data_IF_486913277105
#
_entry.id   IF_486913277105
#
_cell.length_a   1.000
_cell.length_b   1.000
_cell.length_c   1.000
_cell.angle_alpha   90.00
_cell.angle_beta   90.00
_cell.angle_gamma   90.00
#
_symmetry.space_group_name_H-M   'P 1'
#
loop_
_entity.id
_entity.type
_entity.pdbx_description
1 polymer ?
#
# COMPACT_ATOMS: atom_id res chain seq x y z
N UNK A 1 -22.85 -22.57 -71.96
CA UNK A 1 -22.13 -21.16 -72.77
C UNK A 1 -21.86 -20.44 -71.60
N UNK A 2 -20.24 -20.26 -72.28
CA UNK A 2 -19.12 -19.34 -71.46
C UNK A 2 -18.87 -18.84 -70.30
N UNK A 3 -17.71 -19.95 -70.17
CA UNK A 3 -16.71 -20.05 -68.93
C UNK A 3 -15.90 -18.94 -68.41
N UNK A 4 -15.68 -18.59 -66.92
CA UNK A 4 -14.80 -17.43 -66.18
C UNK A 4 -13.70 -18.23 -65.49
N UNK A 5 -12.54 -18.29 -65.86
CA UNK A 5 -11.16 -18.55 -65.39
C UNK A 5 -11.09 -17.12 -64.24
N UNK A 6 -10.45 -17.50 -62.81
CA UNK A 6 -9.18 -17.89 -62.39
C UNK A 6 -7.99 -16.64 -62.14
N UNK A 7 -7.65 -16.10 -61.13
CA UNK A 7 -6.85 -15.20 -61.09
C UNK A 7 -6.63 -15.17 -59.69
N UNK A 8 -5.45 -15.72 -59.01
CA UNK A 8 -4.64 -15.48 -57.89
C UNK A 8 -3.83 -14.70 -58.37
N UNK A 9 -3.32 -13.52 -57.43
CA UNK A 9 -2.21 -13.28 -57.62
C UNK A 9 -1.59 -13.16 -56.23
N UNK A 10 -0.03 -13.50 -56.68
CA UNK A 10 0.80 -13.83 -55.66
C UNK A 10 1.53 -12.07 -55.16
N UNK A 11 1.94 -11.80 -53.91
CA UNK A 11 2.31 -11.07 -53.58
C UNK A 11 3.77 -11.61 -52.80
N UNK A 12 4.53 -10.85 -53.44
CA UNK A 12 5.77 -11.01 -53.07
C UNK A 12 6.35 -10.76 -51.48
N UNK A 13 6.86 -11.72 -50.98
CA UNK A 13 7.62 -11.14 -49.82
C UNK A 13 8.83 -10.51 -49.44
N UNK A 14 9.01 -9.11 -49.35
CA UNK A 14 10.38 -8.40 -49.48
C UNK A 14 10.65 -8.78 -48.06
N UNK A 15 12.05 -9.05 -47.92
CA UNK A 15 12.91 -9.12 -46.66
C UNK A 15 13.03 -7.63 -45.82
N UNK A 16 12.27 -7.56 -44.96
CA UNK A 16 12.41 -6.47 -44.44
C UNK A 16 13.81 -6.94 -42.97
N UNK A 17 14.71 -6.26 -43.08
CA UNK A 17 15.65 -5.97 -42.03
C UNK A 17 15.06 -5.86 -40.86
N UNK A 18 16.15 -6.43 -39.53
CA UNK A 18 15.68 -6.08 -38.44
C UNK A 18 15.88 -4.41 -37.71
N UNK A 19 14.51 -3.78 -37.39
CA UNK A 19 14.72 -2.60 -36.50
C UNK A 19 15.50 -3.06 -35.60
N UNK A 20 16.44 -2.13 -35.16
CA UNK A 20 17.02 -2.16 -33.64
C UNK A 20 15.68 -1.60 -32.84
N UNK A 21 15.32 -2.04 -31.63
CA UNK A 21 14.99 -1.32 -30.65
C UNK A 21 15.47 0.16 -29.50
N UNK A 22 14.61 0.51 -30.17
CA UNK A 22 15.04 1.86 -29.08
C UNK A 22 14.83 1.34 -27.53
N UNK A 23 16.09 1.64 -27.08
CA UNK A 23 15.65 1.51 -25.57
C UNK A 23 15.13 2.71 -25.16
N UNK A 24 14.77 2.54 -23.84
CA UNK A 24 13.56 3.82 -23.00
C UNK A 24 14.33 4.84 -22.96
N UNK A 25 13.62 6.16 -23.16
CA UNK A 25 14.29 7.32 -23.26
C UNK A 25 14.92 8.17 -21.26
N UNK A 26 16.56 7.86 -21.43
CA UNK A 26 17.63 7.87 -20.80
C UNK A 26 16.97 9.79 -19.84
N UNK A 27 15.97 9.99 -19.13
CA UNK A 27 15.53 11.37 -18.78
C UNK A 27 16.50 11.67 -17.98
N UNK A 28 17.63 12.13 -18.25
CA UNK A 28 18.75 12.91 -17.73
C UNK A 28 18.17 14.27 -17.07
N UNK A 29 16.91 14.25 -17.02
CA UNK A 29 16.56 15.77 -17.05
C UNK A 29 16.00 16.17 -15.50
N UNK A 30 15.73 15.02 -14.75
CA UNK A 30 15.52 14.94 -12.93
C UNK A 30 16.55 15.25 -12.14
N UNK A 31 17.90 14.90 -12.81
CA UNK A 31 19.12 15.39 -12.39
C UNK A 31 19.79 17.32 -11.72
N UNK A 32 19.01 17.62 -12.87
CA UNK A 32 19.43 19.22 -12.97
C UNK A 32 18.40 19.76 -12.60
N UNK A 33 16.79 19.96 -11.87
CA UNK A 33 16.09 20.22 -11.31
C UNK A 33 16.64 20.79 -10.08
N UNK A 34 17.42 20.17 -9.06
CA UNK A 34 17.04 20.19 -7.72
C UNK A 34 18.58 21.30 -7.27
N UNK A 35 19.02 21.55 -8.30
CA UNK A 35 20.23 22.83 -8.09
C UNK A 35 19.78 24.53 -7.99
N UNK A 36 17.85 24.48 -8.52
CA UNK A 36 17.25 25.77 -8.50
C UNK A 36 16.13 25.85 -7.14
N UNK A 37 16.02 25.19 -5.79
CA UNK A 37 15.68 25.89 -5.24
C UNK A 37 15.90 26.66 -4.54
N UNK A 38 15.59 28.30 -4.40
CA UNK A 38 16.09 29.30 -4.06
C UNK A 38 15.95 29.13 -2.47
N UNK A 39 16.99 28.60 -1.77
CA UNK A 39 17.33 28.43 -0.14
C UNK A 39 16.68 29.98 0.32
N UNK A 40 15.58 29.97 0.88
CA UNK A 40 14.91 31.11 1.58
C UNK A 40 15.71 31.37 2.59
N UNK A 41 16.40 32.44 2.69
CA UNK A 41 17.49 32.97 3.65
C UNK A 41 17.05 32.85 5.04
N UNK A 42 17.86 32.45 5.66
CA UNK A 42 17.39 32.29 7.09
C UNK A 42 17.21 33.58 8.08
N UNK A 43 15.98 33.06 8.33
CA UNK A 43 15.65 34.32 9.58
C UNK A 43 16.60 34.29 10.51
N UNK A 44 16.80 35.45 10.61
CA UNK A 44 18.62 35.76 11.40
C UNK A 44 18.27 36.06 12.60
N UNK A 45 18.36 34.59 13.26
CA UNK A 45 18.84 34.41 15.31
C UNK A 45 19.83 35.43 15.22
N UNK A 46 19.25 36.87 16.45
CA UNK A 46 20.48 37.79 16.76
C UNK A 46 22.20 37.36 16.54
N UNK A 47 22.65 38.04 15.94
CA UNK A 47 24.41 37.66 16.12
C UNK A 47 24.59 38.18 17.51
N UNK A 48 24.89 36.64 18.08
CA UNK A 48 25.71 37.02 19.43
C UNK A 48 26.95 36.84 19.20
N UNK A 49 27.59 38.41 19.69
CA UNK A 49 28.98 38.40 19.56
C UNK A 49 29.66 37.10 20.61
N UNK A 50 30.50 36.40 19.78
CA UNK A 50 31.65 35.20 20.63
C UNK A 50 32.68 35.91 20.83
N UNK A 51 33.13 35.75 21.66
CA UNK A 51 34.04 36.03 22.07
C UNK A 51 35.17 35.31 21.63
N UNK A 52 36.29 35.42 21.68
CA UNK A 52 37.66 34.35 21.06
C UNK A 52 37.96 34.02 22.39
N UNK A 53 37.62 32.47 22.78
CA UNK A 53 38.14 32.23 23.87
C UNK A 53 38.93 31.18 23.74
N UNK A 54 40.52 31.50 24.43
CA UNK A 54 41.35 30.76 24.25
C UNK A 54 41.37 28.61 24.06
N UNK A 55 42.14 28.19 23.86
CA UNK A 55 42.35 26.72 23.59
C UNK A 55 42.50 26.06 24.34
N UNK A 56 41.47 24.94 24.48
CA UNK A 56 41.27 23.74 25.82
C UNK A 56 41.94 23.63 26.61
N UNK A 57 41.41 24.18 27.61
CA UNK A 57 42.15 23.07 28.79
C UNK A 57 41.57 21.67 28.82
N UNK A 58 42.28 20.51 29.01
CA UNK A 58 41.53 19.14 28.78
C UNK A 58 40.61 19.01 30.05
N UNK A 59 39.52 19.16 29.96
CA UNK A 59 38.35 19.34 31.19
C UNK A 59 38.30 17.44 31.09
N UNK A 60 38.65 17.28 32.23
CA UNK A 60 38.10 15.96 32.77
C UNK A 60 36.68 14.85 32.17
N UNK A 61 37.04 14.31 31.10
CA UNK A 61 35.93 13.80 30.63
C UNK A 61 34.83 13.13 31.84
N UNK A 62 35.22 13.17 32.87
CA UNK A 62 34.49 12.26 33.85
C UNK A 62 33.37 12.76 34.57
N UNK A 63 32.96 13.88 33.89
CA UNK A 63 31.62 15.04 34.55
C UNK A 63 30.61 14.46 34.01
N UNK A 64 29.66 13.42 34.73
CA UNK A 64 28.39 13.87 34.59
C UNK A 64 27.86 15.18 34.65
N UNK A 65 26.53 14.98 33.39
CA UNK A 65 25.90 15.86 33.49
C UNK A 65 24.41 15.42 32.90
N UNK A 66 23.40 16.76 33.57
CA UNK A 66 21.92 16.57 33.62
C UNK A 66 20.93 16.72 32.30
N UNK A 67 20.83 15.38 31.78
CA UNK A 67 19.58 15.09 30.87
C UNK A 67 18.59 16.39 30.82
N UNK A 68 18.11 17.35 29.86
CA UNK A 68 17.33 17.88 30.03
C UNK A 68 16.18 17.39 29.66
N UNK A 69 15.41 16.05 29.34
CA UNK A 69 14.60 15.60 29.02
C UNK A 69 14.19 14.96 30.20
N UNK A 70 15.08 13.75 30.60
CA UNK A 70 15.00 12.79 31.61
C UNK A 70 15.16 12.94 33.09
N UNK A 71 16.04 14.07 33.03
CA UNK A 71 16.41 14.39 34.50
C UNK A 71 17.43 13.68 35.08
N UNK A 72 18.15 12.94 34.83
CA UNK A 72 18.79 12.06 35.17
C UNK A 72 20.17 12.39 34.78
N UNK A 73 21.27 12.28 36.17
CA UNK A 73 22.90 12.21 35.66
C UNK A 73 23.19 11.16 34.81
N UNK A 74 23.97 11.90 33.34
CA UNK A 74 24.47 10.96 32.42
C UNK A 74 25.81 11.36 32.09
N UNK A 75 27.22 10.08 32.04
CA UNK A 75 28.03 10.72 31.72
C UNK A 75 28.29 11.92 30.03
N UNK A 76 29.34 13.07 30.39
CA UNK A 76 29.33 13.65 29.30
C UNK A 76 29.63 12.91 27.92
N UNK A 77 30.26 11.68 27.84
CA UNK A 77 30.26 11.19 26.57
C UNK A 77 29.01 10.33 26.04
N UNK A 78 28.10 10.26 27.03
CA UNK A 78 26.58 10.20 26.51
C UNK A 78 25.51 10.91 25.85
N UNK A 79 26.26 12.22 26.28
CA UNK A 79 25.32 13.61 26.28
C UNK A 79 25.29 14.14 24.87
N UNK A 80 24.22 14.44 23.89
CA UNK A 80 24.35 15.12 22.75
C UNK A 80 23.64 16.52 22.61
N UNK A 81 24.76 17.16 22.11
CA UNK A 81 24.68 18.32 22.05
C UNK A 81 23.51 19.01 20.58
N UNK A 82 22.36 19.53 20.88
CA UNK A 82 21.35 19.69 19.75
C UNK A 82 22.03 21.10 18.70
N UNK A 83 22.08 21.16 18.05
CA UNK A 83 21.94 21.67 16.75
C UNK A 83 22.74 22.73 17.22
N UNK A 84 22.22 23.96 17.13
CA UNK A 84 22.76 25.70 17.39
C UNK A 84 22.27 26.16 18.57
N UNK A 85 20.87 25.38 19.27
CA UNK A 85 20.48 25.62 20.64
C UNK A 85 21.58 25.58 22.03
N UNK A 86 22.79 24.65 21.57
CA UNK A 86 23.08 24.23 22.74
C UNK A 86 22.37 23.20 23.75
N UNK A 87 21.59 23.09 23.87
CA UNK A 87 20.45 22.04 24.41
C UNK A 87 21.41 20.62 24.73
N UNK A 88 21.20 20.17 25.55
CA UNK A 88 21.64 18.99 26.07
C UNK A 88 20.68 17.61 26.12
N UNK A 89 20.91 16.23 25.68
CA UNK A 89 20.34 15.18 26.61
C UNK A 89 21.14 14.49 26.23
N UNK A 90 20.50 13.13 27.18
CA UNK A 90 21.16 11.80 26.91
C UNK A 90 20.99 11.41 25.15
N UNK A 91 21.90 10.13 25.11
CA UNK A 91 21.56 9.59 23.56
C UNK A 91 20.51 8.83 23.66
N UNK A 92 19.95 8.43 24.93
CA UNK A 92 18.60 7.83 25.03
C UNK A 92 17.51 8.97 24.23
N UNK A 93 17.43 9.59 24.95
CA UNK A 93 16.49 10.60 24.79
C UNK A 93 16.67 11.47 23.54
N UNK A 94 17.51 11.53 22.70
CA UNK A 94 17.89 12.03 21.48
C UNK A 94 16.66 10.77 20.43
N UNK A 95 17.48 10.29 21.00
CA UNK A 95 17.06 8.60 19.99
C UNK A 95 15.41 8.42 19.79
N UNK A 96 14.90 8.57 21.01
CA UNK A 96 13.66 8.02 21.49
C UNK A 96 12.93 9.49 20.90
N UNK A 97 13.69 10.46 21.15
CA UNK A 97 13.07 11.58 20.61
C UNK A 97 12.50 11.59 18.83
N UNK A 98 13.75 11.21 18.56
CA UNK A 98 13.76 11.06 16.38
C UNK A 98 13.10 10.14 16.12
N UNK A 99 12.59 9.05 17.25
CA UNK A 99 11.60 7.76 16.63
C UNK A 99 10.73 8.44 17.11
N UNK A 100 9.89 8.96 17.97
CA UNK A 100 8.47 9.88 18.41
C UNK A 100 8.33 11.00 17.18
N UNK A 101 9.37 11.46 16.51
CA UNK A 101 9.15 12.31 15.51
C UNK A 101 8.82 12.09 13.83
N UNK A 102 9.29 10.98 13.86
CA UNK A 102 9.04 9.75 12.74
C UNK A 102 7.59 9.37 12.78
N UNK A 103 7.07 9.48 13.79
CA UNK A 103 5.92 8.87 14.10
C UNK A 103 4.63 10.06 13.99
N UNK A 104 5.11 11.67 14.10
CA UNK A 104 4.52 12.69 14.15
C UNK A 104 5.06 13.59 13.21
N UNK A 105 5.30 12.78 11.98
CA UNK A 105 6.27 13.83 10.69
C UNK A 105 5.62 15.35 11.08
N UNK A 106 4.43 15.95 11.18
CA UNK A 106 3.67 16.77 11.00
C UNK A 106 3.79 18.00 12.10
N UNK A 107 4.74 17.51 13.31
CA UNK A 107 4.08 18.40 14.21
C UNK A 107 5.53 18.77 14.46
N UNK A 108 6.16 17.65 14.30
CA UNK A 108 8.01 17.58 15.01
C UNK A 108 8.79 17.60 14.11
N UNK A 109 8.67 17.74 12.44
CA UNK A 109 9.52 18.26 11.58
C UNK A 109 9.35 19.62 11.41
N UNK A 110 10.65 20.26 11.03
CA UNK A 110 10.24 21.89 10.25
C UNK A 110 11.33 21.96 9.36
N UNK A 111 11.11 22.96 8.72
CA UNK A 111 12.66 23.67 7.75
C UNK A 111 13.68 23.34 8.30
N UNK A 112 14.58 22.38 7.79
CA UNK A 112 16.06 22.40 8.55
C UNK A 112 16.33 21.21 9.64
N UNK A 113 14.83 20.17 9.74
CA UNK A 113 15.02 18.81 10.58
C UNK A 113 14.15 18.61 11.47
N UNK A 114 14.29 17.75 12.32
CA UNK A 114 13.59 17.75 13.80
C UNK A 114 13.66 18.56 14.31
N UNK A 115 12.62 19.15 15.75
CA UNK A 115 12.62 20.33 16.67
C UNK A 115 13.03 19.79 17.69
N UNK A 116 14.08 20.79 18.36
CA UNK A 116 14.47 20.47 19.44
C UNK A 116 13.28 19.91 20.99
N UNK A 117 13.73 19.17 21.24
CA UNK A 117 12.67 18.79 22.50
C UNK A 117 12.62 19.13 23.87
N UNK A 118 13.04 20.44 23.81
CA UNK A 118 13.79 21.11 24.98
C UNK A 118 12.69 22.60 25.10
N UNK A 119 11.94 22.89 26.15
CA UNK A 119 11.04 23.99 26.57
C UNK A 119 11.70 25.06 27.50
N UNK A 120 11.52 26.16 26.64
CA UNK A 120 12.18 27.46 27.49
C UNK A 120 11.32 27.09 29.08
N UNK A 121 12.26 28.30 30.25
CA UNK A 121 11.28 28.54 31.16
C UNK A 121 10.28 29.45 31.56
N UNK A 122 9.96 29.63 29.91
CA UNK A 122 8.33 30.89 29.76
C UNK A 122 7.74 29.74 29.03
N UNK A 123 7.93 28.63 29.42
CA UNK A 123 6.83 27.39 28.33
C UNK A 123 6.81 27.52 26.91
N UNK A 124 7.27 28.46 26.48
CA UNK A 124 7.48 28.00 24.78
C UNK A 124 8.86 26.91 24.17
N UNK A 125 8.27 26.41 23.64
CA UNK A 125 9.48 25.24 22.64
C UNK A 125 10.18 25.72 21.96
N UNK A 126 11.90 25.24 22.19
CA UNK A 126 13.03 25.39 21.98
C UNK A 126 12.45 25.92 19.83
N UNK A 127 12.77 27.03 19.53
CA UNK A 127 12.83 27.02 17.79
C UNK A 127 13.54 26.41 17.29
N UNK A 128 14.63 25.85 17.40
CA UNK A 128 15.92 25.44 16.91
C UNK A 128 15.20 23.73 16.04
N UNK A 129 15.73 23.32 14.91
CA UNK A 129 16.30 22.33 14.54
C UNK A 129 17.30 21.66 14.26
N UNK A 130 17.31 20.36 14.93
CA UNK A 130 17.97 19.50 14.77
C UNK A 130 18.25 19.09 13.17
N UNK A 131 19.54 19.58 12.68
CA UNK A 131 19.50 19.27 11.23
C UNK A 131 20.30 17.84 11.00
N UNK A 132 19.94 17.16 10.05
CA UNK A 132 19.85 15.78 9.45
C UNK A 132 21.49 15.44 10.03
N UNK A 133 22.78 16.06 9.38
CA UNK A 133 23.72 15.78 9.64
C UNK A 133 24.29 15.89 11.31
N UNK A 134 23.65 16.29 11.98
CA UNK A 134 23.83 16.12 13.46
C UNK A 134 23.00 14.82 13.78
N UNK A 135 21.97 14.92 13.13
CA UNK A 135 21.02 13.40 13.46
C UNK A 135 22.10 12.15 12.85
N UNK A 136 22.45 12.44 11.79
CA UNK A 136 23.60 11.08 11.41
C UNK A 136 24.64 11.16 12.42
N UNK A 137 24.88 11.92 13.04
CA UNK A 137 26.30 11.89 14.43
C UNK A 137 25.59 11.60 15.68
N UNK A 138 24.38 11.67 15.71
CA UNK A 138 23.55 10.69 17.21
C UNK A 138 23.91 9.39 16.54
N UNK A 139 23.88 8.61 15.60
CA UNK A 139 23.32 7.55 15.41
C UNK A 139 25.02 7.11 15.54
N UNK A 140 25.94 7.78 14.74
CA UNK A 140 26.79 7.20 15.04
C UNK A 140 27.69 7.23 16.73
N UNK A 141 27.40 8.21 17.25
CA UNK A 141 27.79 8.66 18.56
C UNK A 141 27.35 7.39 19.36
N UNK A 142 25.74 7.09 19.36
CA UNK A 142 25.11 5.84 19.90
C UNK A 142 25.89 4.93 19.49
N UNK A 143 25.86 4.46 18.44
CA UNK A 143 26.87 3.27 17.93
C UNK A 143 28.48 2.93 18.57
N UNK A 144 28.59 4.15 18.54
CA UNK A 144 30.19 4.14 19.84
C UNK A 144 30.04 3.86 21.26
N UNK A 145 28.65 4.63 21.61
CA UNK A 145 28.72 4.53 23.39
C UNK A 145 28.14 2.45 23.77
N UNK A 146 27.63 2.12 22.69
CA UNK A 146 27.47 0.56 22.53
C UNK A 146 28.55 -0.29 22.48
N UNK A 147 29.64 0.12 22.10
CA UNK A 147 30.62 -0.77 22.19
C UNK A 147 31.89 -0.89 23.27
N UNK A 148 31.58 -1.95 24.18
CA UNK A 148 32.39 -2.99 23.89
C UNK A 148 31.62 -4.39 24.42
N UNK A 149 30.31 -4.69 24.32
CA UNK A 149 29.43 -6.02 24.88
C UNK A 149 29.33 -6.87 23.94
N UNK A 150 30.15 -6.90 22.58
CA UNK A 150 30.48 -8.03 21.95
C UNK A 150 31.29 -9.24 22.36
N UNK A 151 31.82 -8.95 23.31
CA UNK A 151 32.78 -10.41 24.47
C UNK A 151 31.99 -11.44 24.76
N UNK A 152 30.87 -10.71 25.88
CA UNK A 152 29.88 -11.83 26.45
C UNK A 152 29.10 -12.04 25.86
N UNK A 153 28.25 -11.82 25.04
CA UNK A 153 26.75 -12.72 24.13
C UNK A 153 27.19 -13.61 23.41
N UNK A 154 28.33 -14.29 23.02
CA UNK A 154 28.52 -15.03 21.64
C UNK A 154 28.62 -16.40 22.23
N UNK A 155 27.82 -16.90 23.05
CA UNK A 155 27.43 -18.41 23.65
C UNK A 155 26.16 -18.63 23.95
N UNK A 156 25.39 -18.40 23.14
CA UNK A 156 23.85 -19.47 22.71
C UNK A 156 23.61 -19.95 21.16
N UNK A 157 23.94 -20.95 20.64
CA UNK A 157 24.00 -22.10 19.73
C UNK A 157 22.30 -22.14 19.04
N UNK A 158 21.64 -21.38 19.39
CA UNK A 158 20.56 -21.65 19.16
C UNK A 158 19.98 -20.75 17.80
N UNK A 159 19.83 -20.45 16.65
CA UNK A 159 19.66 -19.63 15.56
C UNK A 159 18.40 -19.50 15.01
N UNK A 160 17.19 -20.40 15.23
CA UNK A 160 16.31 -21.02 14.51
C UNK A 160 14.70 -19.93 15.55
N UNK A 161 15.00 -19.86 17.01
CA UNK A 161 14.06 -19.38 17.37
C UNK A 161 13.31 -17.40 17.74
N UNK A 162 14.09 -16.97 17.08
CA UNK A 162 14.23 -15.59 17.12
C UNK A 162 13.77 -14.64 16.23
N UNK A 163 13.51 -15.52 15.27
CA UNK A 163 12.89 -14.62 14.28
C UNK A 163 11.16 -13.84 14.23
N UNK A 164 10.47 -14.35 15.44
CA UNK A 164 9.41 -13.47 15.95
C UNK A 164 9.26 -13.04 16.86
N UNK A 165 10.27 -12.71 17.54
CA UNK A 165 10.24 -11.65 18.79
C UNK A 165 11.38 -10.59 18.89
N UNK A 166 10.80 -9.12 17.82
CA UNK A 166 11.22 -8.15 17.78
C UNK A 166 11.12 -7.40 19.20
N UNK A 167 12.18 -8.04 19.71
CA UNK A 167 12.14 -7.25 21.90
C UNK A 167 11.96 -5.90 21.30
N UNK A 168 11.03 -5.29 22.15
CA UNK A 168 10.48 -3.60 22.22
C UNK A 168 11.69 -2.84 22.32
N UNK A 169 12.04 -2.08 21.09
CA UNK A 169 14.11 -1.47 21.23
C UNK A 169 13.46 -0.74 22.19
N UNK A 170 14.54 -0.87 23.00
CA UNK A 170 14.64 0.23 24.36
C UNK A 170 15.11 1.65 23.32
N UNK A 171 14.74 2.79 24.41
CA UNK A 171 15.00 4.21 23.35
C UNK A 171 16.41 4.31 23.14
N UNK A 172 17.39 3.47 23.97
CA UNK A 172 18.37 3.63 23.71
C UNK A 172 19.50 3.06 22.74
N UNK A 173 18.70 2.45 22.23
CA UNK A 173 19.20 1.70 20.91
C UNK A 173 19.82 2.34 19.79
N UNK A 174 20.94 2.80 19.13
CA UNK A 174 21.22 3.67 17.77
C UNK A 174 20.01 3.70 16.88
N UNK A 175 19.89 4.53 16.08
CA UNK A 175 19.21 4.72 14.85
C UNK A 175 19.63 3.37 13.91
N UNK A 176 18.90 2.46 13.41
CA UNK A 176 19.23 2.23 12.26
C UNK A 176 19.67 2.49 10.93
N UNK A 177 19.72 2.34 9.95
CA UNK A 177 20.08 2.42 8.64
C UNK A 177 18.57 2.99 7.77
N UNK A 178 17.66 1.83 8.11
CA UNK A 178 16.34 2.19 7.54
C UNK A 178 15.68 3.02 8.27
N UNK A 179 16.01 3.67 10.07
CA UNK A 179 15.63 4.78 10.39
C UNK A 179 16.17 5.88 9.57
N UNK A 180 17.49 5.93 9.77
CA UNK A 180 18.27 7.10 8.55
C UNK A 180 17.75 7.46 7.62
N UNK A 181 17.46 6.37 6.47
CA UNK A 181 16.90 6.90 5.12
C UNK A 181 15.74 7.53 5.28
N UNK A 182 14.79 7.04 6.42
CA UNK A 182 13.22 7.50 6.60
C UNK A 182 13.55 9.01 6.70
N UNK A 183 14.41 9.36 7.96
CA UNK A 183 14.52 10.65 8.73
C UNK A 183 15.21 11.47 7.28
N UNK A 184 15.83 10.86 6.39
CA UNK A 184 16.65 12.08 5.77
C UNK A 184 15.75 12.20 4.69
N UNK A 185 14.53 11.40 3.98
CA UNK A 185 13.44 11.63 3.36
C UNK A 185 12.74 12.61 3.95
N UNK A 186 11.93 12.39 5.63
CA UNK A 186 10.88 13.76 6.07
C UNK A 186 12.37 14.47 6.11
N UNK A 187 12.81 14.58 6.34
CA UNK A 187 13.98 15.97 6.36
C UNK A 187 13.76 16.81 5.01
N UNK A 188 13.93 16.36 4.01
CA UNK A 188 13.93 16.98 2.41
C UNK A 188 12.23 16.82 2.28
N UNK A 189 11.40 15.90 2.79
CA UNK A 189 9.82 16.78 2.59
C UNK A 189 10.24 18.02 3.48
N UNK A 190 9.88 17.89 4.52
CA UNK A 190 9.79 18.93 5.26
C UNK A 190 10.54 20.21 5.11
N UNK A 191 11.13 20.45 4.04
CA UNK A 191 11.99 21.78 3.80
C UNK A 191 10.84 21.87 2.51
N UNK A 192 10.36 21.08 1.52
CA UNK A 192 9.00 21.50 0.41
C UNK A 192 8.19 22.26 1.26
N UNK A 193 7.13 23.16 1.10
CA UNK A 193 5.96 23.87 1.41
C UNK A 193 5.37 22.66 0.91
N UNK A 194 4.57 22.78 2.15
CA UNK A 194 3.02 21.66 1.59
C UNK A 194 1.85 21.56 0.27
N UNK A 195 2.02 22.74 0.35
CA UNK A 195 1.09 23.41 -1.21
C UNK A 195 2.22 22.80 -2.64
N UNK A 196 3.55 22.83 -2.33
CA UNK A 196 4.09 22.49 -3.39
C UNK A 196 4.68 21.11 -3.36
N UNK A 197 4.06 20.30 -2.83
CA UNK A 197 4.32 18.73 -2.80
C UNK A 197 3.25 17.94 -3.00
N UNK A 198 3.43 16.89 -3.31
CA UNK A 198 2.17 15.57 -3.20
C UNK A 198 2.97 14.63 -3.68
N UNK A 199 2.33 13.36 -3.36
CA UNK A 199 2.69 12.07 -3.74
C UNK A 199 2.40 11.35 -4.51
N UNK A 200 2.87 10.68 -5.78
CA UNK A 200 2.37 9.67 -6.89
C UNK A 200 1.48 8.95 -6.58
N UNK A 201 0.43 8.98 -6.79
CA UNK A 201 -0.85 7.67 -6.66
C UNK A 201 -0.03 6.69 -7.28
N UNK A 202 0.47 6.58 -8.00
CA UNK A 202 1.24 4.52 -8.67
C UNK A 202 2.21 4.58 -7.95
N UNK A 203 3.15 5.27 -7.44
CA UNK A 203 4.90 5.00 -6.80
C UNK A 203 4.73 5.29 -5.33
N UNK A 204 4.19 6.32 -4.92
CA UNK A 204 4.46 7.27 -3.68
C UNK A 204 5.46 7.87 -3.76
N UNK A 205 6.11 7.75 -4.45
CA UNK A 205 7.44 8.98 -4.59
C UNK A 205 6.96 10.51 -4.07
N UNK A 206 7.51 11.15 -3.60
CA UNK A 206 7.60 12.82 -3.27
C UNK A 206 7.65 13.24 -4.91
N UNK A 207 6.51 14.17 -5.04
CA UNK A 207 6.73 14.85 -6.53
C UNK A 207 6.50 16.56 -5.82
N UNK A 208 7.23 17.40 -6.18
CA UNK A 208 7.41 18.70 -6.58
C UNK A 208 6.13 19.25 -7.59
N UNK A 209 5.39 20.19 -6.63
CA UNK A 209 4.71 20.86 -7.99
C UNK A 209 4.91 22.10 -8.50
N UNK A 210 5.03 22.04 -9.53
CA UNK A 210 5.88 22.95 -10.50
C UNK A 210 5.23 23.54 -11.48
N UNK A 211 3.80 24.01 -10.86
CA UNK A 211 2.93 24.93 -11.55
C UNK A 211 1.46 25.35 -11.33
N UNK A 212 0.56 25.91 -11.99
CA UNK A 212 -0.62 26.48 -11.47
C UNK A 212 -1.94 25.59 -12.12
N UNK A 213 -1.28 24.45 -13.14
CA UNK A 213 -2.33 23.64 -13.86
C UNK A 213 -2.46 22.57 -13.12
N UNK A 214 -2.17 22.49 -12.06
CA UNK A 214 -2.75 21.24 -11.10
C UNK A 214 -2.41 19.56 -11.86
N UNK A 215 -1.73 19.52 -13.11
CA UNK A 215 -0.63 18.10 -13.42
C UNK A 215 0.38 18.25 -13.27
N UNK A 216 0.76 17.05 -12.37
CA UNK A 216 1.92 16.65 -12.63
C UNK A 216 2.38 15.59 -12.73
N UNK A 217 3.56 15.10 -13.67
CA UNK A 217 3.97 14.19 -14.13
C UNK A 217 4.80 13.71 -13.16
N UNK A 218 4.92 12.88 -12.37
CA UNK A 218 5.92 12.07 -11.51
C UNK A 218 7.52 11.51 -12.42
N UNK A 219 8.09 12.36 -11.90
CA UNK A 219 9.09 11.99 -12.69
C UNK A 219 10.40 10.45 -12.44
N UNK A 220 9.53 9.94 -11.72
CA UNK A 220 10.20 8.48 -11.23
C UNK A 220 9.53 7.34 -12.48
N UNK A 221 8.32 7.49 -12.41
CA UNK A 221 6.96 6.16 -12.92
C UNK A 221 6.77 7.04 -14.26
N UNK A 222 6.56 7.84 -14.41
CA UNK A 222 6.11 8.68 -15.59
C UNK A 222 4.46 9.13 -15.44
N UNK A 223 4.22 8.36 -14.96
CA UNK A 223 2.11 8.90 -14.45
C UNK A 223 2.11 10.06 -14.62
N UNK A 224 0.78 10.66 -15.02
CA UNK A 224 0.19 11.97 -14.73
C UNK A 224 -0.92 11.77 -13.75
N UNK A 225 -0.98 12.68 -13.03
CA UNK A 225 -2.02 13.11 -12.19
C UNK A 225 -2.32 13.90 -12.02
N UNK A 226 -3.29 14.16 -10.67
CA UNK A 226 -3.53 15.75 -10.70
C UNK A 226 -3.39 16.30 -9.15
N UNK A 227 -2.26 17.35 -8.98
CA UNK A 227 -1.97 17.33 -7.51
C UNK A 227 -2.76 17.52 -6.11
N UNK A 228 -4.53 18.57 -6.80
CA UNK A 228 -5.24 18.46 -5.73
C UNK A 228 -5.80 17.06 -4.88
N UNK A 229 -6.31 16.28 -6.61
CA UNK A 229 -7.14 15.09 -5.68
C UNK A 229 -6.59 13.89 -6.00
N UNK A 230 -4.85 13.70 -6.05
CA UNK A 230 -4.35 12.70 -6.95
C UNK A 230 -4.49 12.06 -7.34
N UNK A 231 -5.99 11.69 -8.21
CA UNK A 231 -6.56 11.52 -9.54
C UNK A 231 -5.66 10.92 -10.88
N UNK A 232 -5.87 9.62 -11.04
CA UNK A 232 -4.76 9.23 -12.10
C UNK A 232 -5.44 8.62 -12.98
N UNK A 233 -5.92 8.65 -14.48
CA UNK A 233 -5.10 9.86 -15.05
C UNK A 233 -5.49 11.28 -14.87
N UNK A 234 -4.63 11.89 -15.03
CA UNK A 234 -4.78 13.54 -15.00
C UNK A 234 -6.55 13.92 -15.24
N UNK A 235 -7.01 14.87 -15.57
CA UNK A 235 -7.92 15.52 -15.35
C UNK A 235 -8.03 16.81 -16.09
N UNK A 236 -8.33 17.00 -17.18
CA UNK A 236 -8.19 18.76 -17.83
C UNK A 236 -9.30 19.60 -17.46
N UNK A 237 -11.00 18.86 -17.96
CA UNK A 237 -12.20 19.32 -18.48
C UNK A 237 -13.08 19.41 -17.16
N UNK A 238 -12.61 18.38 -16.22
CA UNK A 238 -13.54 18.86 -14.73
C UNK A 238 -12.85 19.13 -13.75
N UNK A 239 -13.10 19.93 -13.19
CA UNK A 239 -12.88 19.95 -11.52
C UNK A 239 -12.41 19.04 -10.25
N UNK A 240 -11.93 19.16 -9.23
CA UNK A 240 -11.71 17.67 -8.68
C UNK A 240 -12.88 16.82 -7.93
N UNK A 241 -13.94 17.88 -7.96
CA UNK A 241 -15.23 17.10 -7.35
C UNK A 241 -15.93 17.04 -8.66
N UNK A 242 -15.99 17.47 -10.12
CA UNK A 242 -16.84 17.29 -10.64
C UNK A 242 -16.01 15.47 -11.29
N UNK A 243 -14.95 15.22 -10.88
CA UNK A 243 -14.07 14.02 -11.31
C UNK A 243 -14.41 13.28 -10.27
N UNK A 244 -14.26 13.41 -9.41
CA UNK A 244 -14.57 12.55 -7.90
C UNK A 244 -16.30 12.02 -8.06
N UNK A 245 -17.18 12.80 -8.78
CA UNK A 245 -18.65 12.27 -8.50
C UNK A 245 -18.75 11.22 -9.73
N UNK A 246 -17.62 12.07 -10.84
CA UNK A 246 -18.09 10.73 -12.01
C UNK A 246 -17.27 9.71 -11.36
N UNK A 247 -16.41 9.49 -11.29
CA UNK A 247 -15.68 8.20 -10.57
C UNK A 247 -16.62 7.71 -9.48
N UNK A 248 -17.23 8.40 -8.66
CA UNK A 248 -17.80 7.54 -7.67
C UNK A 248 -19.11 6.92 -8.13
N UNK A 249 -19.80 7.12 -9.27
CA UNK A 249 -21.09 7.07 -10.29
C UNK A 249 -20.27 5.48 -11.12
N UNK A 250 -18.87 5.81 -11.53
CA UNK A 250 -18.20 4.93 -12.33
C UNK A 250 -18.06 3.02 -11.35
N UNK A 251 -17.56 3.89 -10.29
CA UNK A 251 -17.50 3.05 -8.61
C UNK A 251 -18.89 2.05 -8.22
N UNK A 252 -19.70 3.04 -8.71
CA UNK A 252 -20.99 2.17 -7.96
C UNK A 252 -21.35 1.88 -9.24
N UNK A 253 -21.54 1.77 -10.52
CA UNK A 253 -22.00 1.09 -11.89
C UNK A 253 -21.11 0.18 -12.34
N UNK A 254 -19.64 0.44 -11.86
CA UNK A 254 -18.64 -0.98 -11.53
C UNK A 254 -18.97 -2.16 -11.08
N UNK A 255 -19.47 -1.58 -9.16
CA UNK A 255 -19.55 -2.21 -8.56
C UNK A 255 -20.97 -2.81 -8.39
N UNK A 256 -22.08 -2.38 -9.41
CA UNK A 256 -23.82 -3.47 -9.32
C UNK A 256 -23.55 -3.85 -10.78
N UNK A 257 -22.51 -3.55 -11.72
CA UNK A 257 -21.93 -4.65 -12.60
C UNK A 257 -21.38 -6.24 -11.97
N UNK A 258 -20.60 -5.28 -11.00
CA UNK A 258 -19.62 -6.82 -10.84
C UNK A 258 -20.69 -7.39 -10.22
N UNK A 259 -22.14 -7.14 -8.47
CA UNK A 259 -22.43 -7.95 -7.74
C UNK A 259 -23.69 -8.48 -8.74
N UNK A 260 -23.99 -8.20 -9.96
CA UNK A 260 -25.00 -8.13 -11.25
C UNK A 260 -24.37 -10.05 -11.66
N UNK A 261 -22.88 -9.71 -12.02
CA UNK A 261 -22.17 -10.53 -12.60
C UNK A 261 -21.65 -11.58 -11.65
N UNK A 262 -21.28 -11.69 -10.31
CA UNK A 262 -21.38 -12.32 -9.72
C UNK A 262 -22.60 -12.80 -8.47
N UNK A 263 -23.84 -12.84 -8.84
CA UNK A 263 -24.44 -13.07 -7.82
C UNK A 263 -25.83 -13.48 -8.17
N UNK A 264 -26.87 -14.26 -7.91
CA UNK A 264 -27.91 -14.32 -8.52
C UNK A 264 -29.27 -13.88 -7.39
N UNK A 265 -30.32 -13.55 -8.23
CA UNK A 265 -31.24 -13.02 -7.28
C UNK A 265 -32.04 -13.72 -6.46
N UNK A 266 -32.23 -13.38 -5.04
CA UNK A 266 -33.21 -14.80 -4.22
C UNK A 266 -34.54 -14.86 -5.33
N UNK A 267 -35.14 -16.24 -5.24
CA UNK A 267 -36.27 -16.30 -5.63
C UNK A 267 -37.36 -15.62 -4.92
N UNK A 268 -37.51 -15.17 -3.91
CA UNK A 268 -38.23 -14.61 -2.89
C UNK A 268 -38.30 -13.10 -2.87
N UNK A 269 -37.25 -12.10 -2.95
CA UNK A 269 -37.30 -10.92 -3.02
C UNK A 269 -35.95 -10.40 -3.59
N UNK A 270 -35.81 -10.81 -4.54
CA UNK A 270 -34.55 -10.43 -5.56
C UNK A 270 -33.33 -10.29 -5.17
N UNK A 271 -32.77 -10.06 -3.85
CA UNK A 271 -31.83 -9.76 -3.24
C UNK A 271 -30.49 -10.29 -4.04
N UNK A 272 -29.44 -9.70 -4.33
CA UNK A 272 -28.36 -10.87 -4.74
C UNK A 272 -27.65 -11.54 -3.61
N UNK A 273 -27.29 -12.91 -3.83
CA UNK A 273 -26.52 -13.52 -3.25
C UNK A 273 -25.52 -14.07 -4.00
N UNK A 274 -24.41 -14.09 -3.09
CA UNK A 274 -22.90 -14.58 -4.08
C UNK A 274 -22.97 -15.90 -3.11
N UNK A 275 -22.43 -16.38 -3.97
CA UNK A 275 -22.04 -18.20 -3.54
C UNK A 275 -20.46 -18.85 -4.66
N UNK A 276 -19.54 -18.56 -3.74
CA UNK A 276 -18.21 -19.37 -4.44
C UNK A 276 -18.16 -20.62 -4.42
N UNK A 277 -17.64 -21.18 -5.96
CA UNK A 277 -17.10 -22.37 -5.89
C UNK A 277 -15.93 -23.60 -5.13
N UNK A 278 -16.69 -24.47 -4.27
CA UNK A 278 -15.98 -24.95 -3.03
C UNK A 278 -16.75 -24.05 -1.62
N UNK A 279 -17.26 -23.36 -2.08
CA UNK A 279 -17.43 -22.63 -0.24
C UNK A 279 -18.84 -23.17 0.30
N UNK A 280 -18.72 -24.58 0.45
CA UNK A 280 -19.94 -25.35 1.14
C UNK A 280 -21.18 -25.80 -0.16
N UNK A 281 -22.11 -25.88 0.84
CA UNK A 281 -23.51 -26.65 -0.46
C UNK A 281 -23.87 -26.14 -0.81
N UNK A 282 -25.13 -25.63 -2.23
CA UNK A 282 -25.62 -24.61 -2.83
C UNK A 282 -26.77 -24.42 -1.70
N UNK A 283 -26.70 -24.50 -0.16
CA UNK A 283 -28.22 -24.06 0.25
C UNK A 283 -27.87 -22.94 0.76
N UNK A 284 -28.43 -21.89 0.29
CA UNK A 284 -28.41 -20.44 1.07
C UNK A 284 -29.23 -20.70 2.47
N UNK A 285 -28.40 -20.85 3.18
CA UNK A 285 -28.83 -20.47 4.69
C UNK A 285 -28.13 -20.21 6.04
N UNK A 286 -27.35 -19.33 5.51
CA UNK A 286 -26.32 -18.37 6.45
C UNK A 286 -27.47 -17.85 7.59
N UNK A 287 -27.16 -18.09 8.73
CA UNK A 287 -28.00 -17.11 9.91
C UNK A 287 -29.80 -17.20 9.57
N UNK A 288 -30.07 -18.37 8.65
CA UNK A 288 -31.43 -18.80 8.34
C UNK A 288 -31.89 -18.42 6.95
N UNK A 289 -30.94 -18.45 6.09
CA UNK A 289 -31.99 -17.93 4.69
C UNK A 289 -31.75 -16.89 4.10
N UNK A 290 -31.36 -16.73 2.80
CA UNK A 290 -31.72 -15.12 2.14
C UNK A 290 -31.15 -13.86 3.92
N UNK A 291 -30.65 -12.88 3.49
CA UNK A 291 -30.37 -12.24 4.77
C UNK A 291 -31.37 -11.00 5.00
N UNK A 292 -32.52 -10.85 3.78
CA UNK A 292 -33.71 -10.08 3.73
C UNK A 292 -35.35 -10.26 4.13
N UNK A 293 -35.34 -12.02 3.39
CA UNK A 293 -36.66 -12.30 3.49
C UNK A 293 -36.14 -13.96 4.26
N UNK A 294 -35.02 -14.33 4.70
CA UNK A 294 -34.84 -15.51 5.34
C UNK A 294 -35.44 -16.65 4.43
N UNK A 295 -35.76 -17.13 3.25
CA UNK A 295 -35.80 -17.32 2.66
C UNK A 295 -34.52 -18.40 2.23
N UNK A 296 -34.74 -20.08 2.85
CA UNK A 296 -34.08 -20.82 2.31
C UNK A 296 -34.30 -21.81 0.75
N UNK A 297 -33.21 -21.31 -0.14
CA UNK A 297 -33.42 -21.89 -1.68
C UNK A 297 -31.57 -22.48 -2.02
N UNK A 298 -32.29 -23.01 -3.01
CA UNK A 298 -31.03 -23.68 -3.76
C UNK A 298 -30.08 -22.77 -4.53
N UNK A 299 -28.82 -22.20 -4.31
CA UNK A 299 -28.09 -21.23 -5.13
C UNK A 299 -27.50 -22.17 -6.80
N UNK A 300 -27.99 -23.36 -7.05
CA UNK A 300 -27.76 -23.64 -8.26
C UNK A 300 -28.93 -23.73 -9.33
N UNK A 301 -29.57 -23.89 -8.80
CA UNK A 301 -31.27 -23.88 -8.97
C UNK A 301 -32.49 -23.17 -8.66
N UNK A 302 -32.59 -22.22 -8.50
CA UNK A 302 -33.42 -21.34 -7.25
C UNK A 302 -34.57 -21.58 -7.08
N UNK A 303 -35.00 -23.30 -6.61
CA UNK A 303 -35.53 -23.75 -5.86
C UNK A 303 -35.83 -23.37 -4.25
N UNK A 304 -37.12 -23.18 -3.91
CA UNK A 304 -37.26 -22.49 -2.60
C UNK A 304 -38.07 -23.74 -1.78
N UNK A 305 -37.58 -23.39 -0.48
CA UNK A 305 -37.79 -24.47 0.83
C UNK A 305 -39.76 -24.50 0.41
N UNK A 306 -40.77 -23.78 -0.11
CA UNK A 306 -41.76 -23.57 0.18
C UNK A 306 -42.17 -24.57 -1.65
N UNK A 307 -41.27 -24.32 -2.55
CA UNK A 307 -41.57 -25.12 -3.63
C UNK A 307 -41.11 -26.61 -3.34
N UNK A 308 -40.04 -26.66 -2.61
CA UNK A 308 -39.37 -28.41 -2.78
C UNK A 308 -40.50 -29.11 -2.21
N UNK A 309 -40.98 -28.41 -0.91
CA UNK A 309 -42.39 -29.56 -0.23
C UNK A 309 -43.29 -29.72 -1.04
N UNK A 310 -43.59 -28.46 -1.49
CA UNK A 310 -44.86 -28.52 -2.31
C UNK A 310 -44.85 -29.57 -3.68
N UNK A 311 -43.77 -29.42 -3.91
CA UNK A 311 -43.56 -30.24 -5.27
C UNK A 311 -43.05 -31.71 -5.07
N UNK A 312 -42.29 -32.31 -4.18
CA UNK A 312 -41.34 -33.08 -4.00
C UNK A 312 -41.33 -33.71 -2.65
N UNK A 313 -42.10 -33.16 -1.87
CA UNK A 313 -42.44 -33.32 -0.08
C UNK A 313 -41.60 -33.50 0.85
N UNK A 314 -40.26 -32.97 0.08
CA UNK A 314 -38.90 -32.72 1.40
C UNK A 314 -38.30 -31.42 1.09
N UNK A 315 -37.94 -30.10 2.32
CA UNK A 315 -37.51 -29.49 2.02
C UNK A 315 -35.70 -29.48 1.22
N UNK A 316 -35.19 -29.88 1.45
CA UNK A 316 -34.36 -30.10 0.62
C UNK A 316 -34.11 -30.67 -0.88
N UNK A 317 -35.09 -30.74 -1.04
CA UNK A 317 -35.37 -31.90 -2.93
C UNK A 317 -35.26 -31.08 -3.47
N UNK A 318 -34.62 -30.62 -3.91
CA UNK A 318 -34.65 -29.37 -5.15
C UNK A 318 -34.30 -30.68 -6.21
N UNK A 319 -34.45 -29.55 -7.90
CA UNK A 319 -34.17 -30.03 -9.19
C UNK A 319 -32.92 -30.79 -9.73
N UNK A 320 -31.64 -30.05 -8.42
CA UNK A 320 -30.60 -30.65 -8.97
C UNK A 320 -30.43 -32.22 -9.20
N UNK A 321 -28.82 -32.44 -9.62
CA UNK A 321 -28.21 -33.79 -9.05
C UNK A 321 -27.50 -33.62 -8.18
N UNK A 322 -27.26 -34.84 -7.26
CA UNK A 322 -28.61 -35.35 -6.80
C UNK A 322 -29.59 -34.06 -6.26
N UNK A 323 -30.73 -34.77 -6.22
CA UNK A 323 -32.37 -33.94 -5.66
C UNK A 323 -31.90 -33.61 -4.04
N UNK A 324 -30.75 -32.29 -3.99
CA UNK A 324 -30.90 -32.19 -2.63
C UNK A 324 -30.07 -30.47 -2.66
N UNK A 325 -30.25 -29.74 -1.47
CA UNK A 325 -29.62 -28.49 -1.58
C UNK A 325 -28.36 -28.70 -0.49
N UNK A 326 -28.07 -30.14 -0.54
CA UNK A 326 -26.92 -30.28 0.34
C UNK A 326 -25.40 -31.01 -1.01
N UNK A 327 -26.17 -30.40 -2.38
CA UNK A 327 -25.06 -30.43 -3.67
C UNK A 327 -23.62 -29.62 -3.56
N UNK A 328 -22.70 -30.33 -3.69
CA UNK A 328 -22.04 -29.68 -3.90
C UNK A 328 -21.74 -29.09 -5.07
N UNK A 329 -20.25 -28.48 -4.91
CA UNK A 329 -20.10 -27.82 -6.88
C UNK A 329 -19.46 -29.34 -7.25
N UNK A 330 -19.37 -29.75 -8.35
CA UNK A 330 -18.51 -30.86 -9.00
C UNK A 330 -16.99 -30.47 -9.15
N UNK A 331 -16.11 -30.59 -8.71
CA UNK A 331 -14.80 -30.54 -9.07
C UNK A 331 -13.89 -31.52 -10.48
N UNK A 332 -14.49 -32.84 -10.48
CA UNK A 332 -14.50 -33.36 -11.68
C UNK A 332 -14.32 -32.51 -13.12
N UNK A 333 -12.92 -32.31 -13.42
CA UNK A 333 -12.52 -31.72 -14.89
C UNK A 333 -12.77 -29.98 -14.96
N UNK A 334 -13.04 -30.06 -14.16
CA UNK A 334 -13.22 -28.30 -13.67
C UNK A 334 -12.81 -27.04 -14.88
N UNK A 335 -11.33 -27.36 -15.49
CA UNK A 335 -11.47 -26.53 -16.56
C UNK A 335 -12.23 -26.85 -17.57
N UNK A 336 -12.53 -27.72 -17.90
CA UNK A 336 -13.27 -28.25 -19.04
C UNK A 336 -14.87 -27.22 -18.81
N UNK A 337 -15.37 -27.06 -17.81
CA UNK A 337 -16.74 -26.54 -17.37
C UNK A 337 -16.26 -24.76 -16.62
N UNK A 338 -14.65 -24.14 -17.07
CA UNK A 338 -14.80 -22.81 -16.70
C UNK A 338 -15.31 -21.73 -18.39
N UNK A 339 -15.68 -21.01 -17.24
CA UNK A 339 -16.53 -19.84 -18.88
C UNK A 339 -16.25 -18.44 -17.90
N UNK A 340 -15.69 -17.58 -18.75
CA UNK A 340 -15.90 -16.00 -18.14
C UNK A 340 -17.11 -15.23 -18.77
N UNK A 341 -17.27 -14.83 -17.32
CA UNK A 341 -18.42 -13.53 -18.01
C UNK A 341 -17.91 -12.29 -18.83
N UNK A 342 -18.22 -12.26 -19.87
CA UNK A 342 -17.72 -11.36 -21.27
C UNK A 342 -18.26 -9.92 -20.58
N UNK A 343 -19.22 -9.62 -19.57
CA UNK A 343 -20.18 -8.95 -19.26
C UNK A 343 -19.01 -7.47 -18.48
N UNK A 344 -17.92 -8.57 -17.87
CA UNK A 344 -17.02 -7.73 -17.03
C UNK A 344 -15.82 -7.48 -17.80
N UNK A 345 -15.94 -7.89 -18.96
CA UNK A 345 -14.45 -7.54 -19.40
C UNK A 345 -14.12 -5.78 -19.33
N UNK A 346 -13.89 -4.94 -18.70
CA UNK A 346 -13.17 -4.32 -18.69
C UNK A 346 -12.28 -3.46 -20.12
N UNK A 347 -13.05 -2.03 -19.84
CA UNK A 347 -12.66 -1.88 -21.59
C UNK A 347 -11.23 -1.99 -22.22
N UNK A 348 -10.24 -2.26 -21.38
CA UNK A 348 -8.71 -2.57 -22.10
C UNK A 348 -8.39 -3.09 -23.10
N UNK A 349 -8.60 -2.70 -24.40
CA UNK A 349 -8.30 -3.49 -25.52
C UNK A 349 -7.19 -4.42 -25.29
N UNK A 350 -6.27 -5.40 -24.49
CA UNK A 350 -5.25 -5.75 -24.34
C UNK A 350 -5.43 -7.41 -23.99
N UNK A 351 -5.88 -8.23 -24.76
CA UNK A 351 -5.33 -9.67 -25.51
C UNK A 351 -6.01 -10.40 -24.08
N UNK A 352 -6.31 -10.14 -22.71
CA UNK A 352 -6.31 -11.36 -22.30
C UNK A 352 -7.90 -11.22 -21.25
N UNK A 353 -8.13 -12.49 -21.21
CA UNK A 353 -9.68 -13.09 -21.11
C UNK A 353 -9.96 -12.10 -19.32
N UNK A 354 -10.89 -10.84 -19.05
CA UNK A 354 -10.80 -10.84 -17.95
C UNK A 354 -11.60 -10.84 -17.32
N UNK A 355 -12.71 -11.56 -17.83
CA UNK A 355 -14.09 -11.99 -16.86
C UNK A 355 -13.86 -12.73 -15.64
N UNK A 356 -14.88 -12.89 -15.02
CA UNK A 356 -15.18 -13.84 -13.45
C UNK A 356 -14.98 -14.89 -14.37
N UNK A 357 -14.12 -15.81 -13.47
CA UNK A 357 -14.25 -17.28 -14.03
C UNK A 357 -15.54 -18.01 -13.25
N UNK A 358 -16.59 -19.03 -13.67
CA UNK A 358 -17.31 -19.57 -13.35
C UNK A 358 -17.58 -21.30 -13.84
N UNK A 359 -18.56 -21.77 -12.66
CA UNK A 359 -18.38 -23.34 -13.73
C UNK A 359 -19.94 -23.31 -14.24
N UNK A 360 -19.70 -23.46 -15.47
CA UNK A 360 -21.22 -23.75 -15.98
C UNK A 360 -22.51 -24.54 -15.89
N UNK A 361 -21.88 -25.87 -14.58
CA UNK A 361 -22.64 -26.69 -14.44
C UNK A 361 -23.53 -26.19 -12.99
N UNK A 362 -22.79 -25.45 -12.24
CA UNK A 362 -23.66 -24.59 -11.40
C UNK A 362 -23.44 -23.18 -11.07
N UNK A 363 -23.09 -22.52 -11.96
CA UNK A 363 -23.40 -21.04 -12.06
C UNK A 363 -22.36 -20.62 -10.70
N UNK A 364 -21.58 -21.10 -10.61
CA UNK A 364 -20.94 -21.02 -9.02
C UNK A 364 -19.98 -20.30 -9.52
N UNK A 365 -18.83 -18.67 -9.26
CA UNK A 365 -17.66 -18.16 -9.45
C UNK A 365 -16.68 -18.56 -8.97
N UNK A 366 -15.51 -18.64 -8.97
CA UNK A 366 -14.07 -19.06 -8.63
C UNK A 366 -14.38 -17.90 -7.71
N UNK A 367 -13.73 -18.12 -6.07
CA UNK A 367 -13.25 -17.52 -5.02
C UNK A 367 -12.34 -16.40 -5.77
N UNK A 368 -12.41 -14.67 -5.92
CA UNK A 368 -11.12 -14.03 -6.58
C UNK A 368 -9.93 -13.55 -5.02
N UNK A 369 -11.00 -14.41 -3.60
CA UNK A 369 -9.93 -14.35 -2.70
C UNK A 369 -8.96 -15.40 -1.98
N UNK A 370 -9.31 -16.67 -2.37
CA UNK A 370 -8.60 -17.61 -2.14
C UNK A 370 -7.37 -17.71 -3.05
N UNK A 371 -6.41 -18.61 -2.64
CA UNK A 371 -5.34 -18.57 -3.22
C UNK A 371 -4.41 -20.43 -2.79
N UNK A 372 -3.40 -20.73 -3.97
CA UNK A 372 -3.17 -22.07 -3.69
C UNK A 372 -2.04 -21.74 -1.94
N UNK A 373 -2.97 -22.60 -1.07
CA UNK A 373 -2.62 -22.91 0.40
C UNK A 373 -2.78 -21.90 1.65
N UNK A 374 -3.49 -21.00 0.76
CA UNK A 374 -4.35 -19.15 1.51
C UNK A 374 -5.70 -18.86 1.24
N UNK A 375 -6.41 -19.94 2.51
CA UNK A 375 -8.06 -19.52 2.53
C UNK A 375 -8.38 -18.50 3.07
N UNK A 376 -9.84 -18.20 2.43
CA UNK A 376 -10.41 -17.13 3.12
C UNK A 376 -10.89 -17.49 3.98
N UNK A 377 -11.70 -16.06 4.87
CA UNK A 377 -12.64 -16.42 5.87
C UNK A 377 -13.85 -17.12 5.45
N UNK A 378 -14.02 -17.61 4.37
CA UNK A 378 -15.43 -18.32 3.86
C UNK A 378 -15.09 -19.65 3.35
N UNK A 379 -13.57 -19.46 3.49
CA UNK A 379 -13.32 -20.83 3.02
C UNK A 379 -12.54 -21.92 4.10
N UNK A 380 -12.93 -23.33 3.93
CA UNK A 380 -11.81 -24.31 4.49
C UNK A 380 -11.23 -25.03 3.73
N UNK A 381 -10.85 -24.11 2.98
CA UNK A 381 -9.31 -25.17 2.08
C UNK A 381 -9.95 -26.15 1.33
N UNK A 382 -10.95 -25.92 1.08
CA UNK A 382 -11.44 -27.13 0.08
C UNK A 382 -11.98 -27.00 -1.33
N UNK A 383 -11.60 -25.43 -1.73
CA UNK A 383 -12.19 -25.08 -3.32
C UNK A 383 -10.78 -25.53 -3.96
N UNK A 384 -11.47 -24.95 -5.22
CA UNK A 384 -10.88 -25.28 -6.14
C UNK A 384 -9.21 -24.79 -6.38
N UNK A 385 -9.53 -22.98 -5.88
CA UNK A 385 -8.41 -22.49 -5.70
C UNK A 385 -7.22 -22.79 -5.10
N UNK A 386 -7.61 -22.90 -3.50
CA UNK A 386 -6.80 -23.53 -2.30
C UNK A 386 -6.12 -24.50 -2.73
N UNK A 387 -6.93 -25.58 -3.57
CA UNK A 387 -6.28 -26.58 -3.98
C UNK A 387 -5.82 -26.64 -5.51
N UNK A 388 -5.36 -25.78 -5.87
CA UNK A 388 -4.47 -24.99 -6.66
C UNK A 388 -4.80 -25.63 -8.43
N UNK A 389 -6.39 -26.30 -8.53
CA UNK A 389 -6.94 -27.15 -9.38
C UNK A 389 -7.40 -25.47 -10.87
N UNK A 390 -7.59 -24.07 -10.14
CA UNK A 390 -8.07 -23.07 -10.81
C UNK A 390 -6.82 -22.67 -10.23
N UNK A 391 -6.33 -21.78 -11.59
CA UNK A 391 -5.75 -20.53 -10.44
C UNK A 391 -6.72 -19.10 -10.42
N UNK A 392 -6.30 -18.47 -8.86
CA UNK A 392 -6.69 -17.72 -8.48
C UNK A 392 -7.55 -16.41 -9.77
N UNK A 393 -8.59 -15.88 -9.45
CA UNK A 393 -9.15 -14.64 -10.76
C UNK A 393 -8.21 -13.64 -10.49
N UNK A 394 -7.96 -13.40 -11.39
CA UNK A 394 -6.74 -11.67 -11.67
C UNK A 394 -7.13 -10.94 -10.59
N UNK A 395 -7.43 -10.34 -9.60
CA UNK A 395 -7.93 -8.91 -9.17
C UNK A 395 -7.78 -8.29 -10.51
N UNK A 396 -9.33 -8.01 -11.44
CA UNK A 396 -9.49 -6.52 -11.84
C UNK A 396 -8.59 -5.48 -11.23
N UNK A 397 -7.85 -5.15 -11.74
CA UNK A 397 -6.47 -4.40 -11.33
C UNK A 397 -7.88 -2.74 -11.00
N UNK A 398 -8.38 -3.30 -9.96
CA UNK A 398 -9.29 -1.94 -8.86
C UNK A 398 -7.66 -1.50 -7.81
N UNK A 399 -7.70 -0.74 -8.16
CA UNK A 399 -6.54 0.26 -7.51
C UNK A 399 -7.13 0.35 -6.31
N UNK A 400 -6.88 -0.55 -5.11
CA UNK A 400 -7.54 -0.10 -3.84
C UNK A 400 -6.80 -0.43 -2.71
N UNK A 401 -5.56 0.52 -3.19
CA UNK A 401 -4.73 0.97 -2.13
C UNK A 401 -5.47 1.71 -1.26
N UNK A 402 -6.52 2.07 -0.31
CA UNK A 402 -6.68 3.65 0.13
C UNK A 402 -5.65 3.92 0.89
#
# INVERSE_FOLDING_TARGET
>A
MITGTGGRRYYEAANESPLENPGPPQNNRARKLITKVKFWLPISCGEVEYDDAAPDEVVAEDEDAVCGVCLEATPARDMFVLGQCNHRVCLGCATGHVRAAMGSVGELFVPGGVRCPMVRSNGRRCACAIDYDRLRSLSEKSLASFGDVSSSYFSIRSFWIVAYFVPERESGDPLSTIELAKLQRFCVESAIPSDQRTNCPACQELVVIDGESGRVVCGYCGVDFCAGCRAHPWHRDQTCAEHEATNARLRESKSEAYVRATSKPCPNCTAPTSHFHGHGCHHISPGGGCPWCRAHWCYKCGATEAENVAKRGRRSACRCTPSSWTSFCEEGQIAAYLRYDDDLRGGGGGGGGGGLPYDVRCGCHICPFCRPGAQCDQCDGSCVVCRGLVPPPRPAVYNTRR
#
